data_IF_619213263893
#
_entry.id   IF_619213263893
#
_cell.length_a   1.000
_cell.length_b   1.000
_cell.length_c   1.000
_cell.angle_alpha   90.00
_cell.angle_beta   90.00
_cell.angle_gamma   90.00
#
_symmetry.space_group_name_H-M   'P 1'
#
loop_
_entity.id
_entity.type
_entity.pdbx_description
1 polymer ?
#
# COMPACT_ATOMS: atom_id res chain seq x y z
N UNK A 1 -31.20 8.63 -15.38
CA UNK A 1 -30.37 9.84 -14.91
C UNK A 1 -28.85 9.01 -15.58
N UNK A 2 -27.95 9.98 -16.66
CA UNK A 2 -27.21 10.10 -17.27
C UNK A 2 -26.29 10.57 -16.50
N UNK A 3 -25.37 9.71 -15.36
CA UNK A 3 -24.11 10.15 -14.72
C UNK A 3 -23.07 10.39 -15.49
N UNK A 4 -22.99 11.61 -16.03
CA UNK A 4 -21.81 12.36 -16.76
C UNK A 4 -20.75 11.64 -15.94
N UNK A 5 -19.99 10.68 -16.87
CA UNK A 5 -19.05 9.80 -16.52
C UNK A 5 -17.65 10.80 -16.18
N UNK A 6 -17.23 11.27 -14.92
CA UNK A 6 -16.69 12.58 -14.44
C UNK A 6 -14.96 11.83 -14.88
N UNK A 7 -14.29 12.15 -15.95
CA UNK A 7 -12.76 11.61 -16.09
C UNK A 7 -12.22 13.16 -15.49
N UNK A 8 -11.78 12.61 -14.30
CA UNK A 8 -11.17 13.03 -13.53
C UNK A 8 -9.83 12.66 -13.27
N UNK A 9 -8.78 13.28 -12.16
CA UNK A 9 -8.10 12.56 -11.48
C UNK A 9 -8.60 12.72 -10.23
N UNK A 10 -7.67 11.78 -9.28
CA UNK A 10 -8.29 11.54 -8.04
C UNK A 10 -8.03 12.95 -7.20
N UNK A 11 -7.91 13.71 -6.47
CA UNK A 11 -8.14 14.39 -4.95
C UNK A 11 -6.75 13.98 -4.39
N UNK A 12 -6.06 15.08 -3.65
CA UNK A 12 -4.90 15.04 -2.62
C UNK A 12 -5.48 14.19 -1.26
N UNK A 13 -7.06 14.46 -1.10
CA UNK A 13 -7.69 13.90 0.37
C UNK A 13 -7.43 12.28 -0.50
N UNK A 14 -7.76 11.88 -1.55
CA UNK A 14 -8.37 10.34 -1.73
C UNK A 14 -7.01 9.82 -1.59
N UNK A 15 -5.69 10.51 -2.46
CA UNK A 15 -4.39 9.94 -2.53
C UNK A 15 -4.12 9.90 -0.80
N UNK A 16 -4.09 10.59 -0.06
CA UNK A 16 -3.90 10.99 1.53
C UNK A 16 -4.98 9.74 1.87
N UNK A 17 -6.03 9.36 1.96
CA UNK A 17 -7.45 8.62 2.14
C UNK A 17 -6.50 7.07 2.11
N UNK A 18 -6.25 7.28 0.78
CA UNK A 18 -5.51 5.43 0.32
C UNK A 18 -4.12 4.88 1.22
N UNK A 19 -3.33 6.32 1.28
CA UNK A 19 -2.15 6.31 1.74
C UNK A 19 -2.24 5.55 3.43
N UNK A 20 -3.15 6.58 3.99
CA UNK A 20 -3.64 6.49 5.53
C UNK A 20 -3.93 4.81 5.52
N UNK A 21 -4.87 4.47 4.79
CA UNK A 21 -5.74 3.10 4.76
C UNK A 21 -4.22 1.91 4.50
N UNK A 22 -3.48 2.38 4.12
CA UNK A 22 -2.30 1.17 3.84
C UNK A 22 -1.36 1.76 4.80
N UNK A 23 -1.17 2.67 4.91
CA UNK A 23 -0.28 2.61 6.50
C UNK A 23 -1.03 1.96 7.66
N UNK A 24 -2.10 2.00 7.97
CA UNK A 24 -3.01 1.36 9.01
C UNK A 24 -3.11 0.31 8.68
N UNK A 25 -3.13 -0.69 7.74
CA UNK A 25 -3.20 -1.62 7.63
C UNK A 25 -1.40 -2.62 7.82
N UNK A 26 -0.70 -1.48 7.64
CA UNK A 26 0.60 -2.19 7.87
C UNK A 26 1.02 -1.90 9.03
N UNK A 27 0.84 -0.82 9.91
CA UNK A 27 0.50 -0.77 10.98
C UNK A 27 -0.05 -1.57 12.33
N UNK A 28 -0.79 -2.21 11.89
CA UNK A 28 -2.22 -3.17 12.98
C UNK A 28 -1.13 -4.66 12.43
N UNK A 29 -0.90 -4.78 11.25
CA UNK A 29 -0.64 -6.10 11.06
C UNK A 29 1.11 -6.32 11.77
N UNK A 30 1.90 -5.54 11.93
CA UNK A 30 3.39 -5.25 12.48
C UNK A 30 3.04 -5.32 13.97
N UNK A 31 1.99 -4.57 14.69
CA UNK A 31 1.29 -4.16 15.80
C UNK A 31 0.85 -5.88 16.46
N UNK A 32 0.24 -6.14 16.00
CA UNK A 32 -0.28 -7.71 16.72
C UNK A 32 0.84 -8.83 16.62
N UNK A 33 1.50 -8.79 15.34
CA UNK A 33 2.71 -10.16 14.64
C UNK A 33 3.30 -9.74 16.02
N UNK A 34 3.98 -7.99 16.32
CA UNK A 34 4.86 -8.27 17.13
C UNK A 34 4.61 -8.18 18.97
N UNK A 35 2.95 -8.20 19.10
CA UNK A 35 2.77 -8.40 20.06
C UNK A 35 2.05 -9.86 20.53
N UNK A 36 2.13 -10.75 19.74
CA UNK A 36 2.00 -12.41 19.36
C UNK A 36 3.02 -12.98 19.87
N UNK A 37 4.21 -12.13 19.05
CA UNK A 37 5.72 -13.10 19.04
C UNK A 37 6.45 -12.65 20.74
N UNK A 38 6.41 -11.00 21.36
CA UNK A 38 6.81 -10.93 22.16
C UNK A 38 6.19 -12.56 23.28
N UNK A 39 4.89 -12.05 23.37
CA UNK A 39 3.71 -12.64 24.58
C UNK A 39 4.08 -14.17 24.25
N UNK A 40 4.12 -14.74 23.62
CA UNK A 40 4.92 -16.09 23.18
C UNK A 40 6.73 -16.56 23.44
N UNK A 41 7.23 -15.38 23.54
CA UNK A 41 8.74 -16.01 24.03
C UNK A 41 9.34 -16.19 22.57
N UNK A 42 8.66 -15.43 21.72
CA UNK A 42 9.29 -16.24 20.20
C UNK A 42 10.67 -15.82 19.71
N UNK A 43 10.69 -14.45 20.20
CA UNK A 43 11.69 -13.04 19.60
C UNK A 43 13.00 -14.38 18.89
N UNK A 44 13.25 -15.03 19.49
CA UNK A 44 15.14 -15.49 19.73
C UNK A 44 14.68 -17.25 18.59
N UNK A 45 13.24 -17.66 18.55
CA UNK A 45 13.17 -18.16 16.85
C UNK A 45 12.91 -17.33 16.30
N UNK A 46 12.62 -16.70 16.01
CA UNK A 46 12.03 -15.68 14.69
C UNK A 46 13.59 -15.00 14.24
N UNK A 47 14.35 -14.31 15.63
CA UNK A 47 15.90 -14.10 14.82
C UNK A 47 16.43 -15.21 14.71
N UNK A 48 16.48 -16.84 14.68
CA UNK A 48 17.01 -17.92 14.00
C UNK A 48 16.35 -17.98 12.96
N UNK A 49 15.36 -17.33 12.39
CA UNK A 49 14.82 -18.01 11.04
C UNK A 49 15.58 -16.91 10.23
N UNK A 50 15.89 -17.04 8.47
CA UNK A 50 16.91 -16.16 7.86
C UNK A 50 16.40 -15.29 7.64
N UNK A 51 17.28 -14.02 7.69
CA UNK A 51 16.69 -12.89 7.44
C UNK A 51 16.09 -12.64 6.09
N UNK A 52 16.50 -13.27 5.32
CA UNK A 52 16.16 -13.71 3.83
C UNK A 52 14.02 -13.31 4.20
N UNK A 53 13.92 -14.73 4.89
CA UNK A 53 11.99 -14.51 5.10
C UNK A 53 11.18 -13.67 5.74
N UNK A 54 12.06 -13.02 7.07
CA UNK A 54 11.35 -11.81 7.26
C UNK A 54 11.36 -10.28 6.49
N UNK A 55 12.59 -10.38 5.71
CA UNK A 55 12.55 -9.53 4.72
C UNK A 55 11.55 -9.47 3.75
N UNK A 56 11.52 -10.25 3.21
CA UNK A 56 10.41 -11.02 2.44
C UNK A 56 8.81 -10.75 2.56
N UNK A 57 8.84 -11.73 4.02
CA UNK A 57 7.40 -11.11 4.58
C UNK A 57 7.17 -9.61 4.93
N UNK A 58 8.30 -9.15 5.24
CA UNK A 58 7.86 -7.82 5.10
C UNK A 58 7.46 -6.98 4.14
N UNK A 59 8.27 -6.98 2.81
CA UNK A 59 7.94 -7.13 1.65
C UNK A 59 6.35 -7.33 0.79
N UNK A 60 5.94 -8.01 1.50
CA UNK A 60 4.65 -9.01 1.22
C UNK A 60 3.89 -8.10 1.36
N UNK A 61 4.05 -8.07 2.99
CA UNK A 61 3.25 -6.75 3.57
C UNK A 61 2.81 -5.56 3.29
N UNK A 62 4.21 -4.38 2.58
CA UNK A 62 3.87 -3.73 2.09
C UNK A 62 3.26 -3.53 0.92
N UNK A 63 3.40 -4.72 -0.45
CA UNK A 63 3.16 -5.04 -1.41
C UNK A 63 1.34 -5.02 -1.03
N UNK A 64 1.18 -5.79 -0.23
CA UNK A 64 -0.75 -5.88 -0.21
C UNK A 64 -1.50 -4.85 0.51
N UNK A 65 -0.48 -4.13 1.18
CA UNK A 65 -1.27 -3.09 1.42
C UNK A 65 -1.56 -2.25 1.35
N UNK A 66 -0.40 -1.49 -0.01
CA UNK A 66 -0.37 -0.87 -0.61
C UNK A 66 -0.97 -0.88 -2.37
N UNK A 67 -1.21 -2.02 -2.64
CA UNK A 67 -2.09 -2.89 -3.06
C UNK A 67 -3.30 -2.25 -2.93
N UNK A 68 -4.26 -2.95 -1.91
CA UNK A 68 -5.47 -2.28 -1.57
C UNK A 68 -5.85 -1.21 -1.72
N UNK A 69 -5.15 -0.06 -0.67
CA UNK A 69 -5.24 1.66 -0.77
C UNK A 69 -5.29 2.04 -2.28
N UNK A 70 -4.58 1.89 -3.18
CA UNK A 70 -4.44 2.11 -4.16
C UNK A 70 -5.32 1.38 -4.93
N UNK A 71 -5.74 0.46 -5.52
CA UNK A 71 -6.68 -0.06 -5.87
C UNK A 71 -8.10 0.73 -5.34
N UNK A 72 -8.66 0.91 -4.35
CA UNK A 72 -9.80 1.75 -3.37
C UNK A 72 -9.65 3.33 -4.35
N UNK A 73 -8.26 3.93 -4.17
CA UNK A 73 -8.12 5.27 -4.60
C UNK A 73 -8.30 5.05 -6.33
N UNK A 74 -8.08 4.26 -6.52
CA UNK A 74 -7.83 4.22 -8.14
C UNK A 74 -9.41 3.41 -9.21
N UNK A 75 -9.44 2.90 -8.35
CA UNK A 75 -11.25 2.77 -8.90
C UNK A 75 -12.70 3.54 -8.89
N UNK A 76 -12.30 4.31 -7.94
CA UNK A 76 -13.25 5.35 -8.14
C UNK A 76 -13.11 6.39 -9.13
N UNK A 77 -12.30 6.40 -9.78
CA UNK A 77 -12.11 7.50 -11.42
C UNK A 77 -12.15 7.00 -12.60
N UNK A 78 -12.76 7.14 -13.51
CA UNK A 78 -12.96 6.67 -15.03
C UNK A 78 -11.91 7.38 -15.67
N UNK A 79 -10.82 6.71 -15.78
CA UNK A 79 -9.99 7.54 -16.91
C UNK A 79 -9.05 5.98 -17.94
N UNK A 80 -8.27 5.98 -17.93
CA UNK A 80 -7.13 5.41 -19.31
C UNK A 80 -6.44 4.51 -18.20
N UNK A 81 -5.82 3.68 -18.59
CA UNK A 81 -4.79 2.90 -17.85
C UNK A 81 -3.56 3.39 -17.71
N UNK A 82 -3.03 4.47 -18.16
CA UNK A 82 -1.94 5.04 -17.72
C UNK A 82 -1.77 5.55 -16.32
N UNK A 83 -3.12 6.30 -16.34
CA UNK A 83 -3.54 7.24 -15.55
C UNK A 83 -4.09 6.70 -14.21
N UNK A 84 -4.66 5.38 -14.25
CA UNK A 84 -4.78 4.98 -13.24
C UNK A 84 -3.63 3.73 -12.41
N UNK A 85 -2.48 3.88 -13.20
CA UNK A 85 -1.29 2.95 -12.70
C UNK A 85 -0.78 4.26 -12.51
N UNK A 86 -1.05 5.46 -12.51
CA UNK A 86 -0.48 6.57 -12.02
C UNK A 86 -0.92 6.92 -10.86
N UNK A 87 -2.14 7.04 -10.53
CA UNK A 87 -2.98 7.20 -9.54
C UNK A 87 -2.35 6.29 -8.59
N UNK A 88 -2.26 4.87 -8.52
CA UNK A 88 -1.96 3.85 -7.85
C UNK A 88 -0.54 4.20 -7.43
N UNK A 89 0.48 4.22 -8.50
CA UNK A 89 1.54 4.59 -8.20
C UNK A 89 2.09 6.13 -6.54
N UNK A 90 0.99 7.33 -7.24
CA UNK A 90 1.38 8.12 -6.69
C UNK A 90 0.58 7.68 -5.34
N UNK A 91 -0.34 7.28 -4.66
CA UNK A 91 -0.75 6.75 -3.78
C UNK A 91 0.07 5.87 -3.20
N UNK A 92 0.71 4.85 -3.32
CA UNK A 92 1.41 4.03 -2.74
C UNK A 92 2.96 4.96 -2.40
N UNK A 93 3.28 5.77 -3.33
CA UNK A 93 4.46 6.53 -2.47
C UNK A 93 3.94 7.85 -1.80
N UNK A 94 2.58 8.29 -1.84
CA UNK A 94 2.07 8.82 -0.30
C UNK A 94 2.40 7.72 0.47
N UNK A 95 1.64 6.94 0.73
CA UNK A 95 1.63 6.16 1.68
C UNK A 95 3.24 6.23 2.01
N UNK A 96 4.21 5.93 1.42
CA UNK A 96 5.67 5.55 1.88
C UNK A 96 5.89 6.91 2.93
N UNK A 97 5.42 8.86 2.14
CA UNK A 97 6.17 9.72 2.87
C UNK A 97 4.95 9.74 4.08
N UNK A 98 3.55 9.12 4.14
CA UNK A 98 3.49 8.86 5.72
C UNK A 98 4.20 8.27 6.54
N UNK A 99 4.59 6.95 6.06
CA UNK A 99 4.95 5.72 7.05
C UNK A 99 6.10 6.20 7.53
N UNK A 100 6.99 6.75 6.46
CA UNK A 100 8.49 7.53 6.69
C UNK A 100 8.43 8.74 7.45
N UNK A 101 7.30 9.76 7.52
CA UNK A 101 7.22 10.75 8.34
C UNK A 101 6.73 9.96 10.12
N UNK A 102 5.88 9.02 10.01
CA UNK A 102 5.47 8.66 11.21
C UNK A 102 6.13 7.57 11.73
N UNK A 103 6.97 7.10 11.35
CA UNK A 103 8.55 5.69 11.98
C UNK A 103 9.42 7.38 12.31
N UNK A 104 9.81 8.15 11.09
CA UNK A 104 10.85 9.05 11.77
C UNK A 104 10.12 9.99 12.98
N UNK A 105 9.08 10.54 13.24
CA UNK A 105 8.55 10.85 14.48
C UNK A 105 8.61 10.03 15.54
N UNK A 106 8.41 9.09 15.59
CA UNK A 106 7.43 7.85 16.70
C UNK A 106 8.87 7.10 17.03
N UNK A 107 10.00 6.81 16.17
CA UNK A 107 10.64 5.83 16.21
C UNK A 107 12.33 6.17 16.32
N UNK A 108 12.24 7.11 15.48
CA UNK A 108 13.92 7.87 15.29
C UNK A 108 14.43 7.28 14.48
N UNK A 109 14.30 6.06 13.95
CA UNK A 109 14.68 5.38 13.10
C UNK A 109 13.94 4.50 12.30
N UNK A 110 13.97 4.77 10.29
CA UNK A 110 13.31 4.16 9.55
C UNK A 110 14.10 2.56 8.94
N UNK A 111 14.77 1.60 9.90
CA UNK A 111 15.28 0.26 9.18
C UNK A 111 14.45 -0.08 7.64
N UNK A 112 14.87 -0.31 7.13
CA UNK A 112 14.39 -1.49 5.93
C UNK A 112 13.21 -0.74 4.80
N UNK A 113 13.83 1.65 5.23
CA UNK A 113 13.00 2.05 4.45
C UNK A 113 13.15 2.38 2.29
N UNK A 114 13.75 1.50 1.83
CA UNK A 114 14.10 1.27 0.62
C UNK A 114 13.37 -0.08 0.70
N UNK A 115 13.12 -0.77 1.24
CA UNK A 115 12.48 -2.14 0.80
C UNK A 115 10.81 -1.51 1.25
N UNK A 116 10.93 -0.72 2.18
CA UNK A 116 9.19 0.00 1.95
C UNK A 116 8.85 0.36 0.72
N UNK A 117 9.76 1.41 0.35
CA UNK A 117 9.18 2.17 -0.55
C UNK A 117 9.20 1.52 -1.78
N UNK A 118 9.90 0.25 -2.42
CA UNK A 118 9.58 -0.57 -3.44
C UNK A 118 8.67 -1.43 -3.04
N UNK A 119 8.24 -1.69 -2.03
CA UNK A 119 7.09 -2.73 -1.56
C UNK A 119 5.51 -1.79 -1.80
N UNK A 120 5.84 -0.56 -1.37
CA UNK A 120 4.47 0.34 -1.71
C UNK A 120 4.27 1.09 -3.15
N UNK A 121 5.34 1.02 -4.05
CA UNK A 121 5.96 1.03 -5.54
C UNK A 121 5.06 0.06 -6.19
N UNK A 122 5.51 -0.85 -5.44
CA UNK A 122 4.71 -2.39 -6.38
C UNK A 122 3.49 -2.41 -6.65
N UNK A 123 2.99 -2.60 -5.13
CA UNK A 123 2.09 -2.58 -4.68
C UNK A 123 0.89 -1.46 -5.04
N UNK A 124 1.53 -0.35 -5.06
CA UNK A 124 0.55 1.02 -5.30
C UNK A 124 0.13 0.95 -6.86
N UNK A 125 1.37 0.28 -7.85
CA UNK A 125 1.29 -0.05 -9.02
C UNK A 125 0.19 -1.31 -9.86
N UNK A 126 0.14 -2.29 -8.88
CA UNK A 126 -0.47 -3.50 -9.04
C UNK A 126 -2.04 -2.91 -8.66
N UNK A 127 -2.24 -2.23 -7.46
CA UNK A 127 -3.71 -1.61 -7.35
C UNK A 127 -4.50 -0.90 -8.43
N UNK A 128 -3.37 0.02 -9.32
CA UNK A 128 -3.94 0.81 -10.64
C UNK A 128 -3.67 -0.10 -11.58
N UNK A 129 -3.36 -1.10 -11.53
CA UNK A 129 -3.14 -2.21 -12.81
C UNK A 129 -4.96 -2.85 -12.84
N UNK A 130 -5.15 -3.57 -11.39
CA UNK A 130 -6.04 -4.55 -10.81
C UNK A 130 -7.41 -3.09 -11.36
N UNK A 131 -7.57 -2.17 -10.93
CA UNK A 131 -8.65 -1.07 -11.26
C UNK A 131 -8.97 -0.75 -12.53
N UNK A 132 -7.30 -1.10 -13.53
CA UNK A 132 -7.33 -1.17 -14.79
C UNK A 132 -7.90 -2.35 -16.11
N UNK A 133 -8.00 -3.49 -15.02
CA UNK A 133 -8.09 -4.68 -15.86
C UNK A 133 -10.04 -4.70 -15.30
N UNK A 134 -10.14 -4.35 -14.25
CA UNK A 134 -11.69 -4.48 -14.15
C UNK A 134 -12.44 -3.44 -14.70
N UNK A 135 -11.87 -2.48 -14.94
CA UNK A 135 -12.35 -1.00 -15.54
C UNK A 135 -12.70 -1.49 -17.35
N UNK A 136 -11.85 -1.95 -17.90
CA UNK A 136 -11.65 -2.66 -19.12
C UNK A 136 -12.96 -3.76 -19.03
N UNK A 137 -13.26 -4.70 -18.33
CA UNK A 137 -14.31 -5.89 -18.42
C UNK A 137 -15.65 -5.23 -18.65
N UNK A 138 -16.00 -4.37 -17.85
CA UNK A 138 -16.71 -3.44 -17.65
C UNK A 138 -17.32 -2.71 -18.89
N UNK A 139 -16.65 -2.50 -19.99
CA UNK A 139 -16.88 -1.60 -20.98
C UNK A 139 -16.87 -2.63 -22.44
N UNK A 140 -17.09 -4.32 -22.12
CA UNK A 140 -17.01 -5.60 -23.29
C UNK A 140 -18.34 -6.12 -22.90
N UNK A 141 -19.28 -5.53 -21.81
CA UNK A 141 -20.34 -6.15 -21.65
C UNK A 141 -21.37 -4.76 -22.03
#
# INVERSE_FOLDING_TARGET
MSTTEIIRDPTLNEYLGGAFLSFGIITLVLQISGGIITYKGLEHRLYAYSPLLVLLLYLILHISSAWVGSYLVARRIRNTRIRLIRAGLLTGFAAYIVEALTTLLLVRAFPESAWALIGLLLGGSLGGMTASMISSNRKSN
#
